data_IF_925012449241
#
_entry.id   IF_925012449241
#
_cell.length_a   1.000
_cell.length_b   1.000
_cell.length_c   1.000
_cell.angle_alpha   90.00
_cell.angle_beta   90.00
_cell.angle_gamma   90.00
#
_symmetry.space_group_name_H-M   'P 1'
#
loop_
_entity.id
_entity.type
_entity.pdbx_description
1 polymer ?
#
# COMPACT_ATOMS: atom_id res chain seq x y z
N UNK A 1 -6.92 -2.21 -4.93
CA UNK A 1 -7.07 -3.46 -6.26
C UNK A 1 -8.34 -3.04 -6.99
N UNK A 2 -8.39 -2.65 -8.45
CA UNK A 2 -9.64 -2.47 -8.77
C UNK A 2 -10.35 -3.94 -9.31
N UNK A 3 -11.82 -3.14 -8.95
CA UNK A 3 -13.05 -3.88 -8.84
C UNK A 3 -13.97 -3.68 -10.03
N UNK A 4 -14.71 -5.10 -10.39
CA UNK A 4 -15.67 -4.43 -11.43
C UNK A 4 -16.72 -3.33 -10.41
N UNK A 5 -16.61 -2.41 -11.34
CA UNK A 5 -17.96 -1.59 -11.09
C UNK A 5 -19.00 -2.17 -11.65
N UNK A 6 -20.33 -2.41 -10.48
CA UNK A 6 -21.57 -2.96 -10.62
C UNK A 6 -22.24 -2.91 -9.48
N UNK A 7 -23.41 -1.68 -9.55
CA UNK A 7 -24.69 -1.93 -8.55
C UNK A 7 -25.02 -3.11 -8.49
N UNK A 8 -25.81 -3.53 -7.35
CA UNK A 8 -26.66 -4.86 -7.60
C UNK A 8 -27.50 -4.93 -6.29
N UNK A 9 -28.76 -5.25 -6.53
CA UNK A 9 -29.54 -5.52 -5.12
C UNK A 9 -29.86 -6.48 -4.55
N UNK A 10 -29.95 -7.03 -3.66
CA UNK A 10 -29.83 -8.38 -3.19
C UNK A 10 -31.11 -8.83 -2.59
N UNK A 11 -32.14 -7.83 -2.43
CA UNK A 11 -34.27 -7.13 -2.41
C UNK A 11 -33.74 -7.30 -1.06
N UNK A 12 -32.89 -6.74 -0.40
CA UNK A 12 -32.61 -5.67 0.89
C UNK A 12 -32.00 -4.28 0.62
N UNK A 13 -30.31 -4.71 0.24
CA UNK A 13 -30.28 -3.11 0.13
C UNK A 13 -29.03 -3.54 -1.29
N UNK A 14 -28.94 -2.62 -1.45
CA UNK A 14 -27.91 -1.96 -2.69
C UNK A 14 -26.40 -1.95 -2.33
N UNK A 15 -25.59 -3.24 -3.35
CA UNK A 15 -24.19 -3.15 -3.51
C UNK A 15 -23.52 -2.56 -4.20
N UNK A 16 -22.15 -2.30 -4.10
CA UNK A 16 -21.19 -2.05 -5.37
C UNK A 16 -20.63 0.04 -4.97
N UNK A 17 -21.72 0.38 -3.69
CA UNK A 17 -21.27 1.73 -3.80
C UNK A 17 -19.99 1.71 -2.65
N UNK A 18 -19.49 3.16 -2.71
CA UNK A 18 -18.42 3.04 -1.76
C UNK A 18 -18.85 2.69 -0.05
N UNK A 19 -18.40 2.26 0.67
CA UNK A 19 -17.94 1.67 2.06
C UNK A 19 -17.22 1.61 2.73
N UNK A 20 -16.99 2.70 3.61
CA UNK A 20 -16.03 3.22 4.52
C UNK A 20 -16.34 2.19 6.34
N UNK A 21 -17.52 1.41 6.17
CA UNK A 21 -17.70 1.07 7.45
C UNK A 21 -18.61 1.95 8.41
N UNK A 22 -19.06 2.91 8.01
CA UNK A 22 -19.73 4.55 8.82
C UNK A 22 -21.03 3.89 8.93
N UNK A 23 -21.57 2.92 8.47
CA UNK A 23 -23.25 2.40 8.31
C UNK A 23 -23.95 3.49 7.75
N UNK A 24 -23.29 4.45 6.72
CA UNK A 24 -23.83 5.29 5.91
C UNK A 24 -24.44 4.58 4.80
N UNK A 25 -25.88 4.28 4.84
CA UNK A 25 -26.33 3.81 3.63
C UNK A 25 -27.14 5.03 2.91
N UNK A 26 -26.71 5.25 1.88
CA UNK A 26 -26.99 6.03 0.84
C UNK A 26 -26.81 5.67 -1.11
N UNK A 27 -27.94 5.82 -1.13
CA UNK A 27 -28.17 5.56 -2.67
C UNK A 27 -26.83 6.76 -3.44
N UNK A 28 -26.89 8.01 -2.67
CA UNK A 28 -26.14 9.24 -3.26
C UNK A 28 -24.74 8.90 -3.46
N UNK A 29 -23.95 7.63 -2.50
CA UNK A 29 -22.78 7.35 -2.64
C UNK A 29 -22.03 6.93 -4.50
N UNK A 30 -20.86 7.15 -4.28
CA UNK A 30 -20.04 6.97 -6.10
C UNK A 30 -20.40 5.70 -5.73
N UNK A 31 -20.45 4.89 -6.79
CA UNK A 31 -19.93 3.52 -7.11
C UNK A 31 -18.62 3.29 -7.19
N UNK A 32 -17.99 2.17 -6.76
CA UNK A 32 -16.98 1.87 -5.85
C UNK A 32 -16.01 1.38 -7.31
N UNK A 33 -15.01 1.85 -7.05
CA UNK A 33 -13.81 1.34 -8.10
C UNK A 33 -12.86 0.46 -7.84
N UNK A 34 -12.23 0.65 -6.52
CA UNK A 34 -11.21 -0.39 -5.77
C UNK A 34 -11.33 -0.94 -4.52
N UNK A 35 -11.54 -1.93 -4.24
CA UNK A 35 -11.18 -2.47 -3.05
C UNK A 35 -9.81 -2.25 -2.09
N UNK A 36 -9.89 -1.51 -1.26
CA UNK A 36 -8.89 -1.11 -0.36
C UNK A 36 -8.77 -2.24 0.72
N UNK A 37 -7.19 -3.06 1.49
CA UNK A 37 -7.84 -4.35 1.28
C UNK A 37 -6.65 -4.63 2.67
N UNK A 38 -6.33 -4.56 3.40
CA UNK A 38 -6.02 -5.09 4.79
C UNK A 38 -5.63 -6.22 5.36
N UNK A 39 -4.12 -7.49 4.81
CA UNK A 39 -3.68 -8.29 5.46
C UNK A 39 -2.80 -8.15 6.36
N UNK A 40 -3.28 -9.41 7.51
CA UNK A 40 -2.56 -9.09 8.36
C UNK A 40 -1.45 -10.75 7.97
N UNK A 41 -0.23 -9.93 8.07
CA UNK A 41 1.03 -11.59 8.04
C UNK A 41 1.91 -11.61 9.04
N UNK A 42 2.32 -13.07 9.44
CA UNK A 42 2.72 -13.66 10.58
C UNK A 42 4.42 -13.76 9.38
N UNK A 43 4.94 -12.94 10.64
CA UNK A 43 6.80 -12.54 10.24
C UNK A 43 7.08 -14.37 11.11
N UNK A 44 6.86 -14.59 12.20
CA UNK A 44 7.39 -15.41 12.89
C UNK A 44 6.50 -16.76 13.14
N UNK A 45 5.92 -17.19 11.78
CA UNK A 45 4.92 -18.32 11.14
C UNK A 45 4.31 -18.37 10.09
N UNK A 46 3.28 -19.30 9.71
CA UNK A 46 2.90 -19.69 8.92
C UNK A 46 1.40 -19.05 8.51
N UNK A 47 0.83 -18.36 8.87
CA UNK A 47 -0.52 -17.35 8.35
C UNK A 47 -0.49 -16.62 8.15
N UNK A 48 -1.85 -16.00 7.65
CA UNK A 48 -1.64 -14.56 6.86
C UNK A 48 -3.42 -14.03 7.12
N UNK A 49 -4.08 -13.03 7.40
CA UNK A 49 -5.36 -13.32 7.92
C UNK A 49 -5.68 -11.33 7.36
N UNK A 50 -7.07 -11.84 6.25
CA UNK A 50 -7.82 -10.63 5.94
C UNK A 50 -8.20 -9.97 7.14
N UNK A 51 -7.53 -8.68 7.53
CA UNK A 51 -8.05 -8.01 8.87
C UNK A 51 -9.47 -6.84 8.68
N UNK A 52 -9.70 -6.60 7.38
CA UNK A 52 -10.28 -5.40 6.87
C UNK A 52 -10.66 -5.27 4.77
N UNK A 53 -11.37 -4.39 4.47
CA UNK A 53 -11.76 -4.10 3.33
C UNK A 53 -12.83 -2.79 3.49
N UNK A 54 -12.02 -2.19 2.47
CA UNK A 54 -12.97 -1.08 2.39
C UNK A 54 -13.57 -1.29 0.60
N UNK A 55 -14.48 -0.64 0.33
CA UNK A 55 -15.10 -0.38 -1.07
C UNK A 55 -15.00 1.16 -1.73
N UNK A 56 -14.07 1.99 -2.12
CA UNK A 56 -13.29 2.80 -2.08
C UNK A 56 -13.87 3.63 -3.76
N UNK A 57 -13.13 4.72 -4.19
CA UNK A 57 -13.84 5.35 -5.33
C UNK A 57 -12.72 6.19 -5.40
N UNK A 58 -11.17 5.78 -4.63
CA UNK A 58 -9.99 6.45 -4.18
C UNK A 58 -10.18 6.71 -3.04
N UNK A 59 -9.00 6.86 -2.05
CA UNK A 59 -8.70 7.82 -0.93
C UNK A 59 -7.41 8.93 -1.14
N UNK A 60 -7.53 9.84 -0.33
CA UNK A 60 -6.21 10.45 -0.30
C UNK A 60 -5.26 9.87 0.63
N UNK A 61 -3.80 10.72 0.72
CA UNK A 61 -3.21 10.08 1.54
C UNK A 61 -3.44 10.03 3.04
N UNK A 62 -4.17 11.16 3.60
CA UNK A 62 -4.53 11.46 5.18
C UNK A 62 -5.24 10.37 5.55
N UNK A 63 -6.66 10.37 4.65
CA UNK A 63 -7.83 9.40 4.85
C UNK A 63 -7.07 7.87 4.95
N UNK A 64 -6.19 7.36 3.88
CA UNK A 64 -5.58 6.23 4.20
C UNK A 64 -4.32 5.67 5.12
N UNK A 65 -3.66 6.88 5.46
CA UNK A 65 -2.85 7.57 7.25
C UNK A 65 -3.64 7.13 7.78
N UNK A 66 -4.87 7.94 8.19
CA UNK A 66 -5.72 7.08 9.65
C UNK A 66 -6.40 5.83 9.14
N UNK A 67 -6.96 5.58 8.12
CA UNK A 67 -7.32 3.93 8.47
C UNK A 67 -6.15 2.89 8.71
N UNK A 68 -5.06 2.97 8.15
CA UNK A 68 -3.58 2.80 8.84
C UNK A 68 -3.43 2.48 10.28
N UNK A 69 -3.65 3.91 10.81
CA UNK A 69 -3.65 3.94 12.75
C UNK A 69 -4.75 3.21 13.07
N UNK A 70 -5.66 3.52 12.61
CA UNK A 70 -7.12 2.52 13.04
C UNK A 70 -6.64 1.41 13.27
N UNK A 71 -5.99 0.66 12.33
CA UNK A 71 -6.24 -0.49 11.50
C UNK A 71 -4.66 -1.12 13.08
N UNK A 72 -4.08 -0.45 13.32
CA UNK A 72 -2.84 -0.65 14.25
C UNK A 72 -3.39 -0.38 15.86
N UNK A 73 -4.43 0.46 15.83
CA UNK A 73 -4.96 0.52 17.14
C UNK A 73 -5.73 -0.86 17.37
N UNK A 74 -6.31 -1.22 16.55
CA UNK A 74 -7.44 -2.42 16.89
C UNK A 74 -7.09 -3.61 16.88
N UNK A 75 -5.53 -3.43 16.38
CA UNK A 75 -4.51 -5.12 16.43
C UNK A 75 -4.00 -5.37 17.57
N UNK A 76 -3.41 -3.91 17.65
CA UNK A 76 -3.10 -3.81 19.54
C UNK A 76 -3.84 -4.42 20.38
N UNK A 77 -4.56 -3.54 20.48
CA UNK A 77 -5.99 -4.90 21.70
C UNK A 77 -5.71 -5.87 21.60
N UNK A 78 -5.67 -7.05 20.68
CA UNK A 78 -5.74 -8.18 20.34
C UNK A 78 -4.23 -8.92 21.06
N UNK A 79 -3.04 -8.37 21.51
CA UNK A 79 -1.53 -8.44 22.21
C UNK A 79 -0.54 -8.86 20.63
N UNK A 80 -1.08 -8.45 19.19
CA UNK A 80 -0.38 -8.72 18.13
C UNK A 80 0.62 -7.53 18.32
N UNK A 81 2.24 -7.84 18.20
CA UNK A 81 2.89 -6.38 17.98
C UNK A 81 2.96 -6.33 16.53
N UNK A 82 2.71 -5.52 15.76
CA UNK A 82 2.62 -5.08 14.73
C UNK A 82 4.57 -4.58 14.45
N UNK A 83 5.35 -4.71 13.33
CA UNK A 83 6.80 -4.23 13.09
C UNK A 83 6.87 -3.54 11.57
N UNK A 84 6.03 -3.75 10.72
CA UNK A 84 6.49 -3.22 9.59
C UNK A 84 4.90 -3.26 8.99
N UNK A 85 5.12 -2.14 8.27
CA UNK A 85 3.99 -1.95 7.05
C UNK A 85 4.86 -2.33 5.63
N UNK A 86 3.99 -3.09 4.66
CA UNK A 86 4.25 -3.33 3.56
C UNK A 86 3.31 -2.77 2.61
N UNK A 87 3.38 -2.08 1.07
CA UNK A 87 2.87 -1.99 0.31
C UNK A 87 3.58 -2.23 -1.39
N UNK A 88 2.32 -1.69 -2.20
CA UNK A 88 2.83 -1.63 -3.95
C UNK A 88 3.50 -0.67 -3.94
N UNK A 89 4.02 -0.33 -5.12
CA UNK A 89 4.48 1.08 -5.53
C UNK A 89 3.36 2.68 -6.00
N UNK A 90 2.34 2.49 -6.18
CA UNK A 90 1.83 3.44 -6.64
C UNK A 90 1.74 4.72 -5.67
N UNK A 91 1.85 6.25 -5.95
CA UNK A 91 2.10 7.20 -5.70
C UNK A 91 1.68 7.68 -4.58
N UNK A 92 0.15 7.25 -4.33
CA UNK A 92 -0.67 7.46 -3.59
C UNK A 92 -0.25 6.55 -2.15
N UNK A 93 0.20 5.50 -2.24
CA UNK A 93 0.88 4.91 -0.79
C UNK A 93 1.62 5.68 -0.28
N UNK A 94 2.92 5.81 -1.12
CA UNK A 94 4.01 6.58 -0.90
C UNK A 94 3.01 7.76 0.19
N UNK A 95 2.46 8.57 -0.79
CA UNK A 95 2.00 9.85 0.34
C UNK A 95 1.21 9.45 0.95
N UNK A 96 1.18 8.68 1.35
CA UNK A 96 -0.05 8.08 3.30
C UNK A 96 1.21 7.48 3.97
N UNK A 97 2.81 7.26 3.38
CA UNK A 97 3.53 6.63 4.19
C UNK A 97 4.25 8.13 4.30
N UNK A 98 4.38 9.48 3.30
CA UNK A 98 4.90 10.48 4.15
C UNK A 98 3.81 11.29 5.04
N UNK A 99 2.03 10.97 4.90
CA UNK A 99 1.68 11.12 6.09
C UNK A 99 1.59 10.35 8.19
N UNK A 100 2.18 9.79 7.38
CA UNK A 100 2.52 8.79 8.84
C UNK A 100 3.96 8.89 9.32
N UNK A 101 4.95 9.97 8.52
CA UNK A 101 5.87 10.72 9.08
C UNK A 101 7.42 10.04 8.82
N UNK A 102 7.44 9.23 7.49
CA UNK A 102 8.25 8.67 6.64
C UNK A 102 8.51 9.65 5.35
N UNK A 103 10.22 9.48 5.11
CA UNK A 103 10.66 10.18 3.81
C UNK A 103 11.42 9.64 3.17
N UNK A 104 11.41 9.55 1.87
CA UNK A 104 11.86 8.43 0.86
C UNK A 104 12.80 9.02 0.07
N UNK A 105 13.47 10.38 0.26
CA UNK A 105 14.11 11.70 -0.69
C UNK A 105 15.91 10.95 -0.12
N UNK A 106 16.47 10.80 -1.13
CA UNK A 106 17.79 9.86 -1.33
C UNK A 106 18.93 10.19 0.12
N UNK A 107 18.54 11.60 0.35
CA UNK A 107 19.37 12.31 1.80
C UNK A 107 19.21 12.10 2.67
N UNK A 108 18.02 11.88 2.68
CA UNK A 108 17.08 11.91 4.52
C UNK A 108 16.35 10.78 4.50
N UNK A 109 16.39 9.36 4.00
CA UNK A 109 15.37 8.09 4.04
C UNK A 109 15.11 8.33 5.34
N UNK A 110 14.00 8.41 5.70
CA UNK A 110 13.51 7.97 7.22
C UNK A 110 12.10 7.02 6.99
N UNK A 111 12.45 5.68 6.51
CA UNK A 111 11.47 4.70 6.34
C UNK A 111 10.90 4.16 7.57
N UNK A 112 10.55 4.60 8.54
CA UNK A 112 9.88 4.63 10.09
C UNK A 112 8.68 5.13 10.42
N UNK A 113 8.19 4.79 11.27
CA UNK A 113 7.16 5.72 11.94
C UNK A 113 6.83 5.05 13.32
N UNK A 114 6.23 6.45 14.10
CA UNK A 114 5.69 5.13 15.02
C UNK A 114 4.18 5.05 15.52
N UNK A 115 4.10 3.66 16.19
CA UNK A 115 3.31 3.30 16.30
C UNK A 115 2.12 4.03 16.98
N UNK A 116 0.55 4.00 16.84
CA UNK A 116 -0.09 4.77 17.40
C UNK A 116 -0.23 5.20 19.20
N UNK A 117 -0.09 3.61 19.48
CA UNK A 117 -0.49 3.44 21.24
C UNK A 117 1.12 3.16 21.38
N UNK A 118 1.91 2.39 21.24
CA UNK A 118 3.08 1.79 21.69
C UNK A 118 4.26 2.80 21.73
N UNK A 119 4.29 4.13 20.50
CA UNK A 119 5.28 4.45 20.34
C UNK A 119 6.67 3.74 19.41
N UNK A 120 6.59 2.60 19.30
CA UNK A 120 7.66 1.65 18.80
C UNK A 120 7.86 1.95 17.59
N UNK A 121 8.64 1.93 16.91
CA UNK A 121 8.95 2.12 15.47
C UNK A 121 7.97 0.99 14.45
N UNK A 122 7.61 1.24 13.52
CA UNK A 122 6.92 0.43 12.67
C UNK A 122 7.77 0.67 10.86
N UNK A 123 8.84 0.08 10.41
CA UNK A 123 8.78 0.19 9.39
C UNK A 123 8.30 -0.06 7.99
N UNK A 124 8.27 0.58 7.32
CA UNK A 124 7.94 1.05 6.24
C UNK A 124 8.49 0.24 4.85
N UNK A 125 8.03 -0.94 4.64
CA UNK A 125 8.63 -1.30 3.36
C UNK A 125 8.05 -1.61 1.79
N UNK A 126 8.50 -1.01 0.79
CA UNK A 126 7.79 -1.28 -0.67
C UNK A 126 7.90 -3.10 -0.71
N UNK A 127 7.06 -3.59 -1.42
CA UNK A 127 7.12 -4.55 -2.06
C UNK A 127 8.43 -4.82 -2.85
N UNK A 128 8.92 -5.57 -2.73
CA UNK A 128 10.45 -6.03 -3.38
C UNK A 128 10.01 -6.02 -4.98
N UNK A 129 9.11 -7.04 -5.29
CA UNK A 129 9.14 -8.09 -5.93
C UNK A 129 9.03 -6.86 -7.42
N UNK A 130 7.64 -5.99 -7.01
CA UNK A 130 7.51 -4.30 -7.59
C UNK A 130 8.42 -4.02 -7.87
N UNK A 131 9.24 -3.45 -6.90
CA UNK A 131 10.17 -2.53 -7.06
C UNK A 131 11.39 -2.86 -8.15
N UNK A 132 11.61 -4.26 -7.85
CA UNK A 132 12.24 -4.88 -9.14
C UNK A 132 11.68 -4.86 -10.56
N UNK A 133 10.12 -4.76 -10.73
CA UNK A 133 9.88 -4.99 -11.88
C UNK A 133 10.31 -3.62 -12.11
N UNK A 134 9.73 -2.35 -11.87
CA UNK A 134 10.03 -0.96 -12.17
C UNK A 134 11.67 -0.31 -12.19
N UNK A 135 12.33 -0.83 -11.68
CA UNK A 135 14.70 -0.83 -12.24
C UNK A 135 14.32 -1.64 -13.58
N UNK A 136 13.76 -2.75 -13.46
CA UNK A 136 13.92 -3.88 -14.69
C UNK A 136 13.28 -2.90 -15.99
N UNK A 137 12.08 -2.12 -16.18
CA UNK A 137 11.50 -1.75 -16.76
C UNK A 137 12.11 -0.04 -17.17
N UNK A 138 12.59 0.44 -15.95
CA UNK A 138 13.14 1.80 -16.22
C UNK A 138 14.58 1.33 -17.17
N UNK A 139 15.41 0.44 -17.04
CA UNK A 139 16.55 0.09 -17.79
C UNK A 139 16.20 -0.47 -18.87
N UNK A 140 15.42 -1.34 -19.44
CA UNK A 140 14.93 -1.56 -20.86
C UNK A 140 13.77 0.01 -21.46
N UNK A 141 13.39 0.94 -20.29
CA UNK A 141 12.83 1.97 -21.63
C UNK A 141 13.78 3.26 -21.62
N UNK A 142 14.91 2.85 -21.25
CA UNK A 142 16.15 4.23 -20.82
C UNK A 142 17.10 3.19 -21.54
N UNK A 143 17.65 2.72 -22.23
CA UNK A 143 18.53 1.60 -22.74
C UNK A 143 19.88 1.47 -22.00
N UNK A 144 20.31 2.52 -21.40
CA UNK A 144 21.32 2.99 -20.15
C UNK A 144 21.04 3.51 -19.20
N UNK A 145 21.58 2.99 -18.89
CA UNK A 145 21.10 4.11 -16.93
C UNK A 145 23.18 4.47 -16.16
N UNK A 146 23.71 5.33 -15.67
CA UNK A 146 24.60 5.64 -15.22
C UNK A 146 25.07 5.46 -13.50
N UNK A 147 25.60 4.61 -13.34
CA UNK A 147 25.96 4.80 -11.80
C UNK A 147 26.40 6.07 -11.02
N UNK A 148 26.69 6.29 -9.65
CA UNK A 148 27.96 7.44 -9.13
C UNK A 148 29.43 7.31 -9.62
N UNK A 149 29.62 6.42 -10.28
CA UNK A 149 31.07 6.82 -10.95
C UNK A 149 30.94 7.14 -12.61
N UNK A 150 29.89 7.03 -12.87
CA UNK A 150 29.57 7.27 -14.72
C UNK A 150 29.74 6.04 -15.80
N UNK A 151 29.66 4.66 -14.93
CA UNK A 151 29.56 3.92 -15.88
C UNK A 151 28.28 3.16 -15.97
N UNK A 152 28.29 3.08 -17.27
CA UNK A 152 27.16 2.49 -18.05
C UNK A 152 27.00 1.20 -17.23
N UNK A 153 25.54 1.07 -17.09
CA UNK A 153 24.74 -0.51 -16.93
C UNK A 153 23.56 -0.05 -18.39
N UNK A 154 23.89 -1.07 -19.29
CA UNK A 154 23.28 -1.19 -20.46
C UNK A 154 22.05 -2.25 -20.33
N UNK A 155 20.96 -2.17 -21.03
CA UNK A 155 19.68 -3.41 -21.01
C UNK A 155 21.18 -4.12 -22.46
N UNK A 156 21.64 -3.63 -22.99
CA UNK A 156 22.23 -4.76 -23.86
C UNK A 156 23.38 -6.05 -23.42
N UNK A 157 23.33 -5.07 -22.26
CA UNK A 157 24.52 -6.40 -21.56
C UNK A 157 23.31 -7.58 -21.00
N UNK A 158 22.44 -7.32 -20.74
CA UNK A 158 20.95 -8.44 -20.40
C UNK A 158 20.67 -9.44 -21.65
N UNK A 159 20.88 -8.49 -22.79
CA UNK A 159 20.53 -9.41 -24.13
C UNK A 159 21.21 -10.25 -24.22
N UNK A 160 22.76 -9.86 -24.38
CA UNK A 160 24.29 -10.63 -24.60
C UNK A 160 24.21 -11.79 -23.81
N UNK A 161 23.60 -12.42 -23.09
CA UNK A 161 23.46 -13.30 -21.79
C UNK A 161 23.00 -14.42 -22.06
N UNK A 162 21.62 -14.16 -22.97
CA UNK A 162 20.46 -14.84 -23.69
C UNK A 162 21.23 -15.03 -25.41
#
# INVERSE_FOLDING_TARGET
MSIRRQIEFDGKRFYGYVDLGTQIGSDQLPEATEAYVFLLNCFNGKWKLPIGYFLIAGLDASERASIVKKALELIHDTGIDVVSLTFDGPSTNTAMARELGCTFEAEAIKSHFPHPVTQKDIVVIYDTSHMLKLVRNCLASKDSIFDGQNRMVGWDFIIKLH
#
